data_IF_168423006953
#
_entry.id   IF_168423006953
#
_cell.length_a   1.000
_cell.length_b   1.000
_cell.length_c   1.000
_cell.angle_alpha   90.00
_cell.angle_beta   90.00
_cell.angle_gamma   90.00
#
_symmetry.space_group_name_H-M   'P 1'
#
loop_
_entity.id
_entity.type
_entity.pdbx_description
1 polymer ?
#
# COMPACT_ATOMS: atom_id res chain seq x y z
N UNK A 1 3.99 2.35 -19.41
CA UNK A 1 4.05 1.16 -18.82
C UNK A 1 4.09 1.63 -17.45
N UNK A 2 3.31 0.40 -16.45
CA UNK A 2 2.65 0.69 -14.96
C UNK A 2 4.56 1.34 -14.19
N UNK A 3 5.80 0.40 -14.90
CA UNK A 3 7.01 1.05 -14.36
C UNK A 3 7.46 2.30 -13.93
N UNK A 4 6.92 2.77 -15.62
CA UNK A 4 7.90 4.17 -15.86
C UNK A 4 6.38 5.36 -15.22
N UNK A 5 5.31 4.77 -14.61
CA UNK A 5 4.70 5.28 -13.62
C UNK A 5 4.90 5.19 -11.75
N UNK A 6 5.21 4.21 -11.67
CA UNK A 6 5.63 3.76 -10.39
C UNK A 6 7.00 4.75 -10.46
N UNK A 7 8.18 4.57 -11.08
CA UNK A 7 9.54 5.86 -10.85
C UNK A 7 9.19 6.68 -10.70
N UNK A 8 7.94 7.69 -11.62
CA UNK A 8 7.95 8.94 -11.46
C UNK A 8 6.61 9.37 -10.37
N UNK A 9 5.91 8.28 -9.67
CA UNK A 9 5.60 8.73 -8.49
C UNK A 9 6.44 8.25 -7.43
N UNK A 10 7.49 7.96 -7.13
CA UNK A 10 8.20 7.49 -6.14
C UNK A 10 9.43 9.02 -6.50
N UNK A 11 9.68 9.17 -7.24
CA UNK A 11 10.84 10.36 -7.29
C UNK A 11 10.05 11.88 -7.75
N UNK A 12 8.94 11.52 -7.93
CA UNK A 12 7.98 13.21 -7.89
C UNK A 12 7.03 12.95 -6.71
N UNK A 13 7.04 14.28 -6.31
CA UNK A 13 5.89 15.40 -5.39
C UNK A 13 4.11 15.48 -6.19
N UNK A 14 4.17 13.98 -7.29
CA UNK A 14 2.99 13.96 -7.21
C UNK A 14 1.75 13.03 -6.30
N UNK A 15 0.92 13.98 -6.10
CA UNK A 15 -0.48 13.29 -5.16
C UNK A 15 -1.19 12.74 -5.91
N UNK A 16 -2.40 11.95 -5.38
CA UNK A 16 -3.30 11.28 -6.09
C UNK A 16 -4.24 12.33 -6.41
N UNK A 17 -4.90 12.23 -7.38
CA UNK A 17 -5.98 13.30 -7.91
C UNK A 17 -7.05 13.33 -6.60
N UNK A 18 -7.82 14.14 -6.48
CA UNK A 18 -9.26 14.37 -5.43
C UNK A 18 -10.37 13.18 -6.33
N UNK A 19 -10.15 13.22 -7.56
CA UNK A 19 -11.09 12.51 -8.21
C UNK A 19 -11.09 10.82 -8.13
N UNK A 20 -9.60 10.67 -8.21
CA UNK A 20 -9.11 8.84 -7.49
C UNK A 20 -9.61 8.97 -6.16
N UNK A 21 -9.68 9.75 -5.01
CA UNK A 21 -9.81 9.51 -3.47
C UNK A 21 -11.20 9.36 -3.59
N UNK A 22 -11.70 10.17 -4.50
CA UNK A 22 -13.26 10.09 -4.30
C UNK A 22 -13.98 8.70 -5.07
N UNK A 23 -13.43 8.38 -5.86
CA UNK A 23 -13.75 7.21 -6.77
C UNK A 23 -13.24 5.73 -5.68
N UNK A 24 -12.38 6.11 -4.87
CA UNK A 24 -12.14 4.91 -4.16
C UNK A 24 -12.97 4.90 -2.69
N UNK A 25 -13.41 6.57 -2.62
CA UNK A 25 -14.20 6.40 -1.40
C UNK A 25 -15.69 5.88 -1.99
N UNK A 26 -15.97 6.43 -2.97
CA UNK A 26 -17.18 5.99 -3.23
C UNK A 26 -17.21 4.43 -3.75
N UNK A 27 -16.12 3.84 -4.10
CA UNK A 27 -16.07 2.19 -4.11
C UNK A 27 -16.39 1.99 -2.85
N UNK A 28 -15.63 2.11 -1.56
CA UNK A 28 -16.14 1.79 -0.31
C UNK A 28 -16.96 2.58 0.61
N UNK A 29 -18.06 3.55 -0.12
CA UNK A 29 -18.99 3.80 0.45
C UNK A 29 -20.25 2.89 -0.23
N UNK A 30 -20.39 2.75 -1.96
CA UNK A 30 -21.49 2.45 -2.38
C UNK A 30 -21.51 0.66 -2.30
N UNK A 31 -20.68 0.25 -1.58
CA UNK A 31 -21.15 -0.98 -0.90
C UNK A 31 -21.49 -0.66 0.76
N UNK A 32 -22.48 -0.41 1.16
CA UNK A 32 -23.30 -0.94 2.53
C UNK A 32 -22.58 -2.04 3.60
N UNK A 33 -22.26 -2.76 2.27
CA UNK A 33 -21.60 -4.40 3.10
C UNK A 33 -20.37 -4.03 3.28
N UNK A 34 -19.27 -3.28 3.19
CA UNK A 34 -17.89 -2.32 3.12
C UNK A 34 -18.02 -1.33 4.20
N UNK A 35 -18.78 -1.19 5.29
CA UNK A 35 -18.95 -0.32 6.54
C UNK A 35 -18.00 -1.53 7.11
N UNK A 36 -17.01 -0.66 8.02
CA UNK A 36 -16.09 -1.29 9.19
C UNK A 36 -17.12 -1.51 10.28
N UNK A 37 -17.27 -2.19 10.79
CA UNK A 37 -18.24 -3.04 12.43
C UNK A 37 -17.13 -3.23 13.19
N UNK A 38 -17.68 -2.73 14.84
CA UNK A 38 -16.60 -2.90 15.57
C UNK A 38 -15.59 -3.09 15.88
N UNK A 39 -14.76 -4.27 15.77
CA UNK A 39 -13.41 -4.09 16.10
C UNK A 39 -12.34 -3.95 14.85
N UNK A 40 -13.04 -3.72 13.51
CA UNK A 40 -12.52 -3.09 12.62
C UNK A 40 -12.32 -1.57 12.27
N UNK A 41 -13.63 -1.13 12.84
CA UNK A 41 -13.11 0.15 13.64
C UNK A 41 -12.12 0.99 14.06
N UNK A 42 -11.90 0.13 15.88
CA UNK A 42 -10.94 0.46 16.29
C UNK A 42 -9.56 -0.12 15.72
N UNK A 43 -9.50 -1.29 15.00
CA UNK A 43 -7.95 -1.36 14.55
C UNK A 43 -7.94 -0.46 13.24
N UNK A 44 -8.50 0.41 12.66
CA UNK A 44 -8.41 1.63 12.12
C UNK A 44 -8.43 2.81 12.38
N UNK A 45 -8.47 2.78 13.64
CA UNK A 45 -8.50 3.88 14.72
C UNK A 45 -7.37 4.03 15.29
N UNK A 46 -6.54 2.94 15.50
CA UNK A 46 -5.38 2.43 15.96
C UNK A 46 -4.49 3.01 15.32
N UNK A 47 -4.40 2.08 13.73
CA UNK A 47 -3.32 2.33 12.78
C UNK A 47 -3.14 4.03 13.16
N UNK A 48 -4.53 4.57 12.60
CA UNK A 48 -4.63 5.93 12.20
C UNK A 48 -3.80 6.60 13.38
N UNK A 49 -4.26 6.74 14.64
CA UNK A 49 -3.41 7.33 15.96
C UNK A 49 -2.01 6.61 15.79
N UNK A 50 -0.91 5.54 15.74
CA UNK A 50 -0.19 5.33 15.70
C UNK A 50 0.90 5.78 14.74
N UNK A 51 0.29 6.05 13.44
CA UNK A 51 0.72 6.69 12.21
C UNK A 51 1.30 8.06 12.44
N UNK A 52 -0.29 9.25 12.77
CA UNK A 52 -0.06 10.31 13.08
C UNK A 52 1.03 10.74 14.94
N UNK A 53 1.47 9.75 15.07
CA UNK A 53 2.64 10.00 16.77
C UNK A 53 3.75 9.27 16.22
N UNK A 54 3.74 8.74 15.24
CA UNK A 54 5.27 8.01 14.84
C UNK A 54 6.43 8.88 14.55
N UNK A 55 7.56 8.40 14.92
CA UNK A 55 8.61 9.26 14.80
C UNK A 55 8.77 9.61 13.08
N UNK A 56 8.66 10.73 12.71
CA UNK A 56 8.92 10.86 11.42
C UNK A 56 10.23 10.77 10.59
N UNK A 57 11.47 10.09 11.45
CA UNK A 57 13.07 10.10 11.26
C UNK A 57 13.10 8.67 11.32
N UNK A 58 11.98 8.23 12.15
CA UNK A 58 12.39 6.56 12.15
C UNK A 58 11.71 5.23 11.70
N UNK A 59 12.17 3.95 11.07
CA UNK A 59 11.20 3.28 10.59
C UNK A 59 10.63 2.64 11.29
N UNK A 60 9.03 2.47 11.18
CA UNK A 60 7.60 2.54 12.02
C UNK A 60 6.76 0.94 11.52
N UNK A 61 6.40 0.16 12.07
CA UNK A 61 6.56 -1.20 11.59
C UNK A 61 5.01 -1.59 12.86
N UNK A 62 3.82 -1.12 11.95
CA UNK A 62 2.61 -2.16 12.56
C UNK A 62 2.41 -3.18 11.78
N UNK A 63 2.21 -4.17 12.98
CA UNK A 63 1.27 -5.58 12.40
C UNK A 63 -0.47 -5.44 12.88
N UNK A 64 -0.87 -5.86 11.71
CA UNK A 64 -2.51 -6.22 11.65
C UNK A 64 -2.92 -7.40 11.90
N UNK A 65 -2.91 -8.49 12.74
CA UNK A 65 -3.42 -9.40 12.79
C UNK A 65 -4.87 -9.63 13.12
N UNK A 66 -5.57 -10.61 11.65
CA UNK A 66 -6.51 -11.50 11.91
C UNK A 66 -6.98 -12.41 10.88
N UNK A 67 -8.13 -13.13 11.08
CA UNK A 67 -8.28 -14.35 10.78
C UNK A 67 -8.88 -13.95 9.50
N UNK A 68 -8.90 -15.35 8.51
CA UNK A 68 -9.79 -15.10 7.54
C UNK A 68 -11.26 -14.24 7.24
N UNK A 69 -11.48 -13.33 6.28
CA UNK A 69 -12.92 -12.78 6.31
C UNK A 69 -13.00 -11.84 7.02
N UNK A 70 -11.96 -11.74 7.82
CA UNK A 70 -12.13 -10.19 9.76
C UNK A 70 -11.86 -8.71 8.66
N UNK A 71 -12.32 -8.69 7.16
CA UNK A 71 -12.70 -7.44 6.49
C UNK A 71 -10.62 -7.13 6.59
N UNK A 72 -9.97 -7.29 6.62
CA UNK A 72 -8.12 -6.82 6.51
C UNK A 72 -8.23 -5.84 5.38
N UNK A 73 -8.45 -6.30 4.18
CA UNK A 73 -8.37 -5.52 3.02
C UNK A 73 -8.84 -4.39 3.10
N UNK A 74 -10.42 -4.44 3.73
CA UNK A 74 -11.72 -3.37 3.56
C UNK A 74 -10.67 -2.10 4.54
N UNK A 75 -10.07 -2.49 5.72
CA UNK A 75 -9.81 -1.35 7.04
C UNK A 75 -8.51 -1.19 6.10
N UNK A 76 -7.59 -1.94 5.43
CA UNK A 76 -6.09 -1.49 4.58
C UNK A 76 -6.78 -0.33 3.54
N UNK A 77 -7.86 -0.49 3.11
CA UNK A 77 -8.46 0.21 1.46
C UNK A 77 -8.72 1.93 2.47
N UNK A 78 -9.61 1.39 3.45
CA UNK A 78 -10.27 2.54 4.26
C UNK A 78 -9.19 3.58 4.86
N UNK A 79 -8.10 2.82 5.45
CA UNK A 79 -6.97 3.55 5.83
C UNK A 79 -5.97 4.49 4.37
N UNK A 80 -6.19 3.60 3.64
CA UNK A 80 -5.53 4.36 2.15
C UNK A 80 -6.25 5.94 1.71
N UNK A 81 -7.64 5.38 1.74
CA UNK A 81 -8.78 6.76 1.47
C UNK A 81 -8.32 7.61 2.65
N UNK A 82 -8.60 7.97 3.86
CA UNK A 82 -8.49 8.60 4.68
C UNK A 82 -7.03 9.41 4.93
N UNK A 83 -5.94 8.69 4.72
CA UNK A 83 -4.48 9.00 4.81
C UNK A 83 -4.18 9.95 3.55
N UNK A 84 -4.58 9.54 2.25
CA UNK A 84 -4.83 10.23 0.78
C UNK A 84 -5.56 11.02 0.57
N UNK A 85 -6.63 11.48 1.40
CA UNK A 85 -7.28 12.78 1.30
C UNK A 85 -6.77 13.72 2.00
N UNK A 86 -6.10 13.35 3.26
CA UNK A 86 -5.24 14.41 3.85
C UNK A 86 -4.68 14.94 3.10
N UNK A 87 -3.67 14.81 2.00
CA UNK A 87 -3.12 15.24 1.16
C UNK A 87 -1.15 15.03 1.79
N UNK A 88 -1.22 14.71 3.12
CA UNK A 88 0.10 14.84 3.88
C UNK A 88 0.69 13.89 3.85
N UNK A 89 0.87 12.81 3.23
CA UNK A 89 1.32 11.52 2.95
C UNK A 89 1.37 11.04 1.89
N UNK A 90 2.38 10.57 1.33
CA UNK A 90 2.58 9.79 0.14
C UNK A 90 2.60 8.40 0.47
N UNK A 91 0.96 7.82 0.78
CA UNK A 91 0.48 6.27 0.51
C UNK A 91 0.19 5.53 -0.32
N UNK A 92 0.97 4.17 -0.34
CA UNK A 92 0.79 3.32 -1.19
C UNK A 92 0.27 1.99 -0.53
N UNK A 93 -0.92 1.29 -1.56
CA UNK A 93 -0.88 -0.27 -1.19
C UNK A 93 -0.38 -1.01 -2.01
N UNK A 94 0.04 -2.01 -1.17
CA UNK A 94 0.75 -3.16 -1.75
C UNK A 94 0.50 -4.62 -1.47
N UNK A 95 0.09 -5.47 -2.83
CA UNK A 95 -0.51 -6.63 -2.65
C UNK A 95 0.17 -7.55 -3.63
N UNK A 96 -0.11 -8.92 -3.44
CA UNK A 96 0.19 -10.54 -4.12
C UNK A 96 -0.95 -10.56 -5.22
N UNK A 97 -2.01 -9.63 -4.46
CA UNK A 97 -3.61 -10.31 -5.27
C UNK A 97 -3.93 -9.64 -6.37
N UNK A 98 -3.44 -10.19 -7.59
CA UNK A 98 -3.51 -9.46 -8.90
C UNK A 98 -5.29 -9.67 -9.08
N UNK A 99 -6.04 -10.60 -9.00
CA UNK A 99 -7.61 -10.03 -8.92
C UNK A 99 -7.85 -8.97 -8.50
N UNK A 100 -7.02 -8.45 -7.42
CA UNK A 100 -7.40 -7.35 -6.72
C UNK A 100 -6.94 -6.17 -7.39
N UNK A 101 -5.82 -6.15 -7.32
CA UNK A 101 -5.48 -4.66 -8.32
C UNK A 101 -6.05 -4.81 -9.89
N UNK A 102 -6.51 -5.66 -10.79
CA UNK A 102 -6.90 -5.78 -12.27
C UNK A 102 -8.63 -5.31 -11.73
N UNK A 103 -9.17 -5.35 -10.89
CA UNK A 103 -10.56 -5.08 -10.26
C UNK A 103 -10.61 -3.73 -10.09
N UNK A 104 -9.57 -3.33 -9.26
CA UNK A 104 -9.35 -1.46 -9.17
C UNK A 104 -8.91 -0.96 -10.33
N UNK A 105 -8.23 -1.36 -11.15
CA UNK A 105 -7.71 -0.90 -12.32
C UNK A 105 -9.22 -0.65 -13.31
N UNK A 106 -9.88 -1.95 -13.37
CA UNK A 106 -11.23 -1.87 -13.73
C UNK A 106 -12.21 -0.60 -13.66
N UNK A 107 -12.27 -0.15 -11.96
CA UNK A 107 -13.00 0.48 -11.71
C UNK A 107 -12.69 2.27 -11.81
N UNK A 108 -11.30 2.16 -11.49
CA UNK A 108 -11.06 3.41 -11.28
C UNK A 108 -9.70 3.97 -12.25
N UNK A 109 -9.55 3.49 -13.31
CA UNK A 109 -8.73 3.51 -14.27
C UNK A 109 -7.81 2.67 -14.06
N UNK A 110 -6.95 2.58 -15.25
CA UNK A 110 -5.11 2.30 -14.81
C UNK A 110 -4.31 2.85 -14.40
N UNK A 111 -4.27 3.83 -15.12
CA UNK A 111 -2.97 5.23 -14.77
C UNK A 111 -3.43 5.57 -13.46
N UNK A 112 -4.93 5.61 -12.94
CA UNK A 112 -4.84 6.27 -11.32
C UNK A 112 -4.63 5.29 -10.58
N UNK A 113 -4.99 4.04 -10.95
CA UNK A 113 -4.35 2.98 -9.84
C UNK A 113 -3.70 2.70 -9.36
N UNK A 114 -2.63 3.00 -10.46
CA UNK A 114 -1.07 2.71 -10.88
C UNK A 114 -0.48 3.64 -9.76
N UNK A 115 -0.15 4.78 -9.81
CA UNK A 115 -0.52 5.78 -8.36
C UNK A 115 -0.64 5.18 -7.31
N UNK A 116 -1.17 4.50 -6.78
CA UNK A 116 -1.63 3.80 -4.86
C UNK A 116 -1.50 2.02 -4.62
N UNK A 117 -1.86 1.45 -6.39
CA UNK A 117 -1.74 0.29 -6.22
C UNK A 117 -0.76 -0.68 -6.45
N UNK A 118 -0.06 -1.66 -6.05
CA UNK A 118 1.11 -2.04 -6.00
C UNK A 118 1.36 -3.36 -6.22
N UNK A 119 2.34 -4.05 -7.22
CA UNK A 119 2.52 -4.88 -6.86
C UNK A 119 3.76 -5.36 -5.49
N UNK A 120 3.82 -6.20 -4.43
CA UNK A 120 4.82 -6.66 -4.07
C UNK A 120 6.48 -6.16 -3.82
N UNK A 121 6.38 -6.96 -5.38
CA UNK A 121 7.80 -6.68 -6.20
C UNK A 121 8.52 -5.36 -6.89
N UNK A 122 7.43 -4.35 -6.72
CA UNK A 122 7.66 -3.22 -7.46
C UNK A 122 8.43 -2.31 -6.10
N UNK A 123 8.85 -2.96 -5.06
CA UNK A 123 9.80 -2.33 -4.05
C UNK A 123 10.92 -2.49 -3.63
N UNK A 124 11.90 -2.79 -5.15
CA UNK A 124 12.58 -3.30 -4.49
C UNK A 124 13.83 -1.80 -4.88
N UNK A 125 15.07 -2.06 -4.41
CA UNK A 125 15.90 -0.93 -4.28
C UNK A 125 16.37 -0.23 -5.67
N UNK A 126 16.09 -1.33 -6.91
CA UNK A 126 16.10 -0.62 -8.16
C UNK A 126 15.19 0.54 -8.71
N UNK A 127 13.99 0.81 -8.03
CA UNK A 127 12.48 0.84 -8.64
C UNK A 127 12.14 1.70 -7.03
N UNK A 128 12.22 2.31 -6.32
CA UNK A 128 11.98 2.86 -4.97
C UNK A 128 13.19 3.35 -4.39
N UNK A 129 13.30 4.50 -3.83
CA UNK A 129 14.33 5.06 -2.87
C UNK A 129 13.77 4.31 -1.69
N UNK A 130 15.20 4.70 -1.08
CA UNK A 130 14.34 4.66 0.42
C UNK A 130 13.73 5.46 1.10
N UNK A 131 12.53 5.33 1.86
CA UNK A 131 11.90 6.58 2.39
C UNK A 131 11.04 7.05 1.24
N UNK A 132 10.78 6.34 -0.06
CA UNK A 132 10.46 7.23 -1.13
C UNK A 132 8.76 7.03 -0.79
N UNK A 133 8.18 6.23 0.18
CA UNK A 133 7.03 6.20 0.15
C UNK A 133 6.62 6.60 1.96
N UNK A 134 6.17 7.61 2.73
CA UNK A 134 5.83 8.29 3.74
C UNK A 134 4.81 6.46 4.23
N UNK A 135 3.87 6.23 3.84
CA UNK A 135 2.67 4.50 4.60
C UNK A 135 2.78 3.81 3.24
N UNK A 136 3.12 2.93 3.77
CA UNK A 136 3.20 1.86 2.67
C UNK A 136 2.09 0.52 3.60
N UNK A 137 1.11 0.35 2.75
CA UNK A 137 -0.01 -0.70 3.45
C UNK A 137 -0.27 -2.18 2.92
N UNK A 138 0.59 -2.80 3.78
CA UNK A 138 0.66 -4.39 2.55
C UNK A 138 -0.24 -5.24 2.86
N UNK A 139 -1.12 -5.92 1.78
CA UNK A 139 -2.45 -6.69 2.41
C UNK A 139 -1.75 -8.20 1.72
N UNK A 140 -2.42 -8.77 2.75
CA UNK A 140 -1.69 -10.20 2.36
C UNK A 140 -0.52 -10.38 2.65
N UNK A 141 0.18 -10.23 3.97
CA UNK A 141 1.62 -10.03 3.98
C UNK A 141 2.17 -11.26 4.43
N UNK A 142 1.40 -12.63 4.78
CA UNK A 142 1.86 -13.65 4.99
C UNK A 142 1.90 -14.30 3.60
N UNK A 143 2.15 -13.88 2.18
CA UNK A 143 2.39 -14.01 0.89
C UNK A 143 3.86 -13.62 0.93
N UNK A 144 4.22 -12.53 1.38
CA UNK A 144 5.91 -12.26 1.76
C UNK A 144 7.04 -13.29 1.47
N UNK A 145 7.71 -13.23 0.22
CA UNK A 145 8.44 -14.14 0.09
C UNK A 145 10.09 -13.83 0.87
N UNK A 146 10.91 -14.96 0.64
CA UNK A 146 11.71 -14.77 1.14
C UNK A 146 13.35 -13.95 0.91
N UNK A 147 12.91 -13.92 -1.01
CA UNK A 147 13.83 -13.25 -1.78
C UNK A 147 12.87 -12.07 -2.80
N UNK A 148 12.54 -11.01 -3.22
CA UNK A 148 11.98 -10.45 -4.46
C UNK A 148 12.63 -10.90 -6.08
N UNK A 149 13.47 -11.58 -6.04
CA UNK A 149 14.03 -11.91 -7.02
C UNK A 149 13.61 -13.60 -7.58
N UNK A 150 13.37 -13.36 -8.48
CA UNK A 150 12.69 -14.53 -9.42
C UNK A 150 13.42 -14.81 -10.69
N UNK A 151 12.48 -15.71 -11.29
CA UNK A 151 13.14 -15.83 -12.97
C UNK A 151 12.82 -14.87 -14.00
N UNK A 152 12.18 -14.10 -13.58
CA UNK A 152 11.33 -12.89 -14.34
C UNK A 152 12.13 -12.08 -14.14
N UNK A 153 12.90 -11.68 -12.85
CA UNK A 153 13.46 -10.01 -12.48
C UNK A 153 14.69 -10.09 -13.57
N UNK A 154 15.30 -9.06 -13.88
CA UNK A 154 15.85 -8.40 -14.47
C UNK A 154 17.37 -8.74 -13.81
N UNK A 155 18.16 -9.44 -14.16
CA UNK A 155 19.81 -8.80 -13.13
C UNK A 155 19.82 -7.76 -12.37
N UNK A 156 20.25 -6.59 -13.32
CA UNK A 156 19.97 -5.24 -12.76
C UNK A 156 18.96 -4.73 -11.65
N UNK A 157 17.75 -5.53 -11.43
CA UNK A 157 17.17 -5.13 -10.51
C UNK A 157 16.92 -6.33 -9.67
N UNK A 158 18.11 -6.94 -9.34
CA UNK A 158 18.46 -8.03 -8.34
C UNK A 158 18.82 -7.33 -7.21
N UNK A 159 18.30 -7.56 -6.10
CA UNK A 159 18.72 -7.88 -4.66
C UNK A 159 19.00 -8.68 -3.65
N UNK A 160 20.18 -8.59 -2.92
CA UNK A 160 20.35 -9.13 -1.94
C UNK A 160 19.34 -9.83 -0.42
N UNK A 161 18.50 -8.27 -0.83
CA UNK A 161 17.82 -7.90 0.48
C UNK A 161 16.70 -8.46 0.29
N UNK A 162 16.00 -9.16 1.28
CA UNK A 162 14.44 -10.01 1.59
C UNK A 162 13.51 -9.13 0.98
N UNK A 163 12.45 -9.69 0.47
CA UNK A 163 11.12 -9.32 0.29
C UNK A 163 11.01 -8.36 1.69
N UNK A 164 11.06 -8.50 2.77
CA UNK A 164 10.59 -7.51 3.62
C UNK A 164 10.95 -6.64 3.86
N UNK A 165 12.82 -6.65 3.79
CA UNK A 165 13.64 -5.58 3.98
C UNK A 165 13.32 -4.54 2.77
N UNK A 166 12.89 -5.11 1.34
CA UNK A 166 12.64 -4.23 0.65
C UNK A 166 11.53 -3.45 0.63
N UNK A 167 10.44 -3.93 1.19
CA UNK A 167 9.61 -3.23 1.74
C UNK A 167 9.33 -2.39 2.97
N UNK A 168 10.09 -2.42 3.91
CA UNK A 168 10.51 -1.84 4.71
C UNK A 168 11.03 -0.25 4.46
N UNK A 169 12.50 -1.10 3.57
CA UNK A 169 13.21 0.31 3.65
C UNK A 169 12.33 1.46 2.54
N UNK A 170 11.53 0.50 1.61
CA UNK A 170 10.86 1.79 0.67
C UNK A 170 9.92 2.54 1.39
N UNK A 171 9.45 2.52 2.80
CA UNK A 171 8.88 3.49 3.26
C UNK A 171 9.07 3.46 4.73
N UNK A 172 8.83 5.14 5.60
CA UNK A 172 9.10 5.17 7.00
C UNK A 172 8.36 4.24 7.75
N UNK A 173 7.11 4.50 7.30
CA UNK A 173 5.66 3.37 8.45
C UNK A 173 5.45 2.57 6.81
N UNK A 174 5.12 1.08 7.66
CA UNK A 174 4.59 0.12 7.14
C UNK A 174 3.64 -0.44 7.97
N UNK A 175 2.59 -0.96 7.05
CA UNK A 175 1.45 -1.77 8.03
C UNK A 175 0.95 -2.87 7.02
N UNK A 176 1.31 -4.15 7.95
CA UNK A 176 1.69 -5.37 7.33
C UNK A 176 0.46 -5.89 7.88
N UNK A 177 -0.79 -6.54 7.24
CA UNK A 177 -2.01 -7.04 7.28
C UNK A 177 -2.12 -8.50 7.02
N UNK A 178 -1.61 -9.36 7.97
CA UNK A 178 -1.62 -11.20 8.01
C UNK A 178 -2.87 -11.66 8.37
#
# INVERSE_FOLDING_TARGET
SGEAVFNEFCFSPLYPSVNLLENISDILTLNDKLSLVGKQIEARNDILAYLRNSDRYGKNVVIVNGGPGTGKTVIALKVLAELSAKGRYRVMFATKSKPLLEAIKCMVGRQEANLLFHNLNDFIPARCMENGVDVLLVDEAHRIELSPNNKYTKKDHWTELSQIETLIRAARSCVFFI
#
